data_IF_405616729336
#
_entry.id   IF_405616729336
#
_cell.length_a   1.000
_cell.length_b   1.000
_cell.length_c   1.000
_cell.angle_alpha   90.00
_cell.angle_beta   90.00
_cell.angle_gamma   90.00
#
_symmetry.space_group_name_H-M   'P 1'
#
loop_
_entity.id
_entity.type
_entity.pdbx_description
1 polymer ?
#
# COMPACT_ATOMS: atom_id res chain seq x y z
N UNK A 1 -25.78 35.99 1.54
CA UNK A 1 -24.42 35.93 0.58
C UNK A 1 -23.99 37.22 -0.46
N UNK A 2 -23.03 37.16 -0.68
CA UNK A 2 -22.73 38.62 -1.67
C UNK A 2 -21.70 38.23 -2.61
N UNK A 3 -21.28 38.71 -3.38
CA UNK A 3 -20.10 38.90 -4.53
C UNK A 3 -20.34 37.61 -5.54
N UNK A 4 -21.36 37.21 -5.82
CA UNK A 4 -21.49 36.02 -6.63
C UNK A 4 -20.15 36.34 -7.88
N UNK A 5 -19.23 35.66 -8.27
CA UNK A 5 -18.49 35.01 -9.46
C UNK A 5 -18.69 33.79 -10.04
N UNK A 6 -18.97 33.43 -11.47
CA UNK A 6 -18.51 31.69 -11.99
C UNK A 6 -17.09 32.20 -12.91
N UNK A 7 -17.02 30.85 -12.67
CA UNK A 7 -15.80 30.40 -13.60
C UNK A 7 -15.87 28.94 -13.97
N UNK A 8 -16.29 28.86 -15.21
CA UNK A 8 -16.54 27.26 -15.59
C UNK A 8 -18.20 26.85 -14.75
N UNK A 9 -18.31 25.76 -14.47
CA UNK A 9 -19.03 25.10 -14.10
C UNK A 9 -18.89 25.62 -12.06
N UNK A 10 -18.18 26.43 -11.55
CA UNK A 10 -17.67 27.05 -10.24
C UNK A 10 -18.89 28.13 -10.26
N UNK A 11 -18.98 28.17 -8.91
CA UNK A 11 -19.58 29.56 -8.70
C UNK A 11 -19.05 29.94 -7.27
N UNK A 12 -18.64 31.01 -7.19
CA UNK A 12 -17.90 31.93 -5.71
C UNK A 12 -18.91 32.75 -5.30
N UNK A 13 -18.89 32.64 -3.81
CA UNK A 13 -19.35 33.99 -3.26
C UNK A 13 -19.04 33.81 -1.82
N UNK A 14 -19.42 35.12 -1.64
CA UNK A 14 -18.94 35.38 -0.03
C UNK A 14 -20.10 35.05 0.90
N UNK A 15 -19.85 34.50 1.92
CA UNK A 15 -21.05 34.10 3.34
C UNK A 15 -20.70 34.35 4.70
N UNK A 16 -21.58 34.69 5.63
CA UNK A 16 -21.56 34.89 7.38
C UNK A 16 -22.32 33.53 7.51
N UNK A 17 -23.14 33.12 6.41
CA UNK A 17 -24.56 32.09 6.98
C UNK A 17 -23.69 30.37 6.92
N UNK A 18 -22.92 30.35 6.14
CA UNK A 18 -22.02 28.73 6.28
C UNK A 18 -20.77 28.80 7.64
N UNK A 19 -20.63 27.55 7.68
CA UNK A 19 -18.91 27.85 8.82
C UNK A 19 -18.34 28.28 7.77
N UNK A 20 -17.97 28.95 8.64
CA UNK A 20 -16.55 30.13 8.47
C UNK A 20 -15.60 30.45 9.43
N UNK A 21 -14.30 31.16 8.66
CA UNK A 21 -13.31 31.80 9.70
C UNK A 21 -13.39 32.66 10.54
N UNK A 22 -14.37 33.01 10.20
CA UNK A 22 -14.24 35.20 10.53
C UNK A 22 -15.29 35.37 10.44
N UNK A 23 -15.50 36.96 9.04
CA UNK A 23 -16.59 37.65 8.99
C UNK A 23 -17.22 36.76 7.69
N UNK A 24 -17.21 37.45 6.80
CA UNK A 24 -17.37 36.79 5.40
C UNK A 24 -15.98 35.84 5.26
N UNK A 25 -16.42 35.21 4.53
CA UNK A 25 -15.96 33.80 4.14
C UNK A 25 -15.86 33.43 2.44
N UNK A 26 -15.37 33.25 1.34
CA UNK A 26 -15.56 32.81 0.48
C UNK A 26 -15.62 31.34 -0.03
N UNK A 27 -17.02 31.29 -0.22
CA UNK A 27 -17.33 29.66 -0.60
C UNK A 27 -17.22 29.50 -2.18
N UNK A 28 -17.25 28.24 -2.41
CA UNK A 28 -17.60 27.06 -3.60
C UNK A 28 -18.62 26.50 -3.95
N UNK A 29 -19.40 26.13 -4.53
CA UNK A 29 -20.65 25.48 -5.15
C UNK A 29 -19.93 24.86 -6.52
N UNK A 30 -20.32 23.87 -7.05
CA UNK A 30 -20.23 23.42 -8.19
C UNK A 30 -21.55 22.45 -8.76
N UNK A 31 -22.34 23.33 -10.15
CA UNK A 31 -23.36 22.78 -11.27
C UNK A 31 -22.85 21.36 -11.58
N UNK A 32 -23.84 20.24 -10.73
CA UNK A 32 -23.79 18.51 -11.66
C UNK A 32 -25.17 18.38 -11.84
N UNK A 33 -25.04 18.41 -13.64
CA UNK A 33 -26.63 18.17 -13.91
C UNK A 33 -27.75 19.24 -13.34
N UNK A 34 -27.53 20.46 -13.44
CA UNK A 34 -28.83 21.41 -12.74
C UNK A 34 -28.55 21.37 -11.28
N UNK A 35 -28.26 20.91 -10.53
CA UNK A 35 -28.06 20.74 -9.42
C UNK A 35 -27.07 21.53 -8.61
N UNK A 36 -26.81 22.09 -7.42
CA UNK A 36 -25.19 22.73 -7.00
C UNK A 36 -25.14 22.03 -6.07
N UNK A 37 -23.88 21.62 -5.57
CA UNK A 37 -23.48 20.95 -4.31
C UNK A 37 -23.52 21.82 -3.38
N UNK A 38 -23.12 21.28 -2.32
CA UNK A 38 -23.51 21.82 -0.82
C UNK A 38 -21.95 23.02 -0.82
N UNK A 39 -21.86 24.45 -0.02
CA UNK A 39 -20.83 25.44 -0.19
C UNK A 39 -19.99 24.36 0.52
N UNK A 40 -18.56 24.86 -0.03
CA UNK A 40 -17.56 24.21 0.33
C UNK A 40 -16.59 25.48 0.82
N UNK A 41 -16.53 25.65 1.88
CA UNK A 41 -14.76 26.90 2.58
C UNK A 41 -14.06 26.52 1.98
N UNK A 42 -13.35 27.93 1.22
CA UNK A 42 -12.35 27.54 0.79
C UNK A 42 -10.57 27.86 1.09
N UNK A 43 -11.05 27.66 2.64
CA UNK A 43 -9.67 28.23 3.72
C UNK A 43 -8.71 28.50 3.69
N UNK A 44 -7.91 28.76 4.66
CA UNK A 44 -6.89 29.54 4.13
C UNK A 44 -5.59 28.75 3.28
N UNK A 45 -4.96 29.90 2.28
CA UNK A 45 -4.97 30.89 3.33
C UNK A 45 -6.18 32.11 2.17
N UNK A 46 -7.20 31.76 1.82
CA UNK A 46 -7.76 32.52 0.93
C UNK A 46 -9.20 33.11 1.94
N UNK A 47 -9.55 32.48 2.97
CA UNK A 47 -10.04 32.92 4.02
C UNK A 47 -9.16 33.47 5.15
N UNK A 48 -9.65 34.04 5.81
CA UNK A 48 -9.06 34.51 7.33
C UNK A 48 -10.37 34.70 8.31
N UNK A 49 -9.33 34.65 9.16
CA UNK A 49 -10.08 35.50 10.78
C UNK A 49 -10.90 36.82 10.23
N UNK A 50 -10.56 37.14 9.53
CA UNK A 50 -11.22 38.47 8.94
C UNK A 50 -12.67 38.73 7.94
N UNK A 51 -12.87 39.96 7.38
CA UNK A 51 -13.89 39.51 6.10
C UNK A 51 -12.89 39.28 5.02
N UNK A 52 -13.44 38.06 4.27
CA UNK A 52 -12.95 38.29 2.79
C UNK A 52 -13.78 38.11 1.61
N UNK A 53 -13.76 38.06 0.76
CA UNK A 53 -14.74 39.03 -0.21
C UNK A 53 -14.55 39.24 -1.58
N UNK A 54 -15.71 38.97 -2.60
CA UNK A 54 -15.32 39.49 -3.95
C UNK A 54 -14.06 38.27 -4.33
N UNK A 55 -14.36 37.49 -4.90
CA UNK A 55 -12.98 36.12 -4.86
C UNK A 55 -13.17 36.06 -6.65
N UNK A 56 -12.48 36.69 -7.51
CA UNK A 56 -12.39 36.71 -8.92
C UNK A 56 -11.33 35.89 -9.29
N UNK A 57 -11.30 34.97 -10.15
CA UNK A 57 -10.30 34.28 -11.19
C UNK A 57 -10.14 34.63 -12.28
N UNK A 58 -8.98 34.79 -12.53
CA UNK A 58 -8.33 35.02 -14.32
C UNK A 58 -9.35 33.70 -15.22
N UNK A 59 -9.12 33.46 -16.33
CA UNK A 59 -9.57 32.70 -17.37
C UNK A 59 -8.72 31.83 -17.59
N UNK A 60 -7.54 31.40 -16.70
CA UNK A 60 -6.78 30.31 -16.52
C UNK A 60 -7.50 29.44 -15.60
N UNK A 61 -8.14 30.05 -14.48
CA UNK A 61 -7.75 29.60 -12.62
C UNK A 61 -7.04 29.49 -12.01
N UNK A 62 -5.54 30.19 -12.21
CA UNK A 62 -4.86 29.55 -11.84
C UNK A 62 -3.78 31.12 -10.64
N UNK A 63 -4.92 31.95 -11.00
CA UNK A 63 -4.53 33.39 -10.71
C UNK A 63 -6.09 34.66 -10.41
N UNK A 64 -5.83 35.51 -9.63
CA UNK A 64 -7.10 35.82 -9.24
C UNK A 64 -7.01 37.27 -8.43
N UNK A 65 -7.98 37.90 -7.92
CA UNK A 65 -8.34 38.91 -6.90
C UNK A 65 -9.30 38.46 -6.08
N UNK A 66 -8.96 38.98 -4.81
CA UNK A 66 -9.99 39.07 -3.59
C UNK A 66 -9.99 40.40 -2.95
N UNK A 67 -10.98 40.84 -2.05
CA UNK A 67 -10.95 41.69 -1.00
C UNK A 67 -10.97 41.28 0.20
N UNK A 68 -10.18 42.50 1.34
CA UNK A 68 -10.10 41.37 2.46
C UNK A 68 -9.47 42.52 3.47
N UNK A 69 -10.60 42.49 4.85
CA UNK A 69 -9.56 43.72 5.43
C UNK A 69 -9.04 43.18 6.76
N UNK A 70 -8.05 42.05 6.72
CA UNK A 70 -6.88 41.09 6.99
C UNK A 70 -5.92 41.70 7.50
N UNK A 71 -5.92 43.13 7.09
CA UNK A 71 -4.77 44.31 7.34
C UNK A 71 -5.41 45.34 8.35
N UNK A 72 -6.67 45.36 8.63
CA UNK A 72 -7.11 46.40 9.03
C UNK A 72 -8.27 47.40 8.12
N UNK A 73 -8.26 46.88 7.00
CA UNK A 73 -8.95 47.94 6.01
C UNK A 73 -8.71 47.03 4.70
N UNK A 74 -10.16 47.73 4.07
CA UNK A 74 -10.15 46.62 2.80
C UNK A 74 -9.17 46.95 2.18
N UNK A 75 -8.95 45.62 1.46
CA UNK A 75 -7.56 46.05 0.25
C UNK A 75 -7.78 44.66 -0.24
N UNK A 76 -7.10 44.83 -2.18
CA UNK A 76 -7.39 43.71 -3.02
C UNK A 76 -6.35 43.20 -2.82
N UNK A 77 -6.38 41.92 -2.74
CA UNK A 77 -5.27 40.96 -2.67
C UNK A 77 -5.40 40.37 -4.21
N UNK A 78 -4.00 40.12 -4.51
CA UNK A 78 -3.48 39.12 -6.28
C UNK A 78 -3.26 37.81 -5.08
N UNK A 79 -3.72 36.89 -5.68
CA UNK A 79 -3.16 35.29 -5.29
C UNK A 79 -3.17 34.85 -6.70
N UNK A 80 -1.86 33.75 -6.21
CA UNK A 80 -1.84 32.89 -7.60
C UNK A 80 -2.00 31.14 -6.79
N UNK A 81 -2.51 30.38 -7.68
CA UNK A 81 -2.79 29.33 -6.99
C UNK A 81 -1.83 27.92 -7.89
N UNK A 82 -0.72 28.03 -6.65
CA UNK A 82 0.32 27.16 -7.31
C UNK A 82 -0.57 25.52 -7.47
N UNK A 83 -0.04 25.03 -8.55
CA UNK A 83 -0.36 23.42 -8.59
C UNK A 83 0.31 23.00 -7.11
N UNK A 84 0.16 22.03 -6.59
CA UNK A 84 0.56 20.98 -5.51
C UNK A 84 1.64 20.09 -5.71
N UNK A 85 2.98 20.39 -5.35
CA UNK A 85 4.14 19.39 -5.98
C UNK A 85 3.86 18.20 -4.75
N UNK A 86 4.25 17.33 -5.61
CA UNK A 86 4.11 16.12 -4.42
C UNK A 86 5.71 15.34 -4.43
N UNK A 87 6.31 15.07 -3.72
CA UNK A 87 7.87 13.97 -3.28
C UNK A 87 7.50 12.63 -2.83
N UNK A 88 7.91 11.86 -2.92
CA UNK A 88 8.58 10.40 -2.44
C UNK A 88 9.71 10.59 -2.11
N UNK A 89 9.87 10.18 -0.79
CA UNK A 89 11.49 9.58 -0.08
C UNK A 89 11.50 8.86 0.40
N UNK A 90 12.34 7.66 0.35
CA UNK A 90 12.67 6.24 1.17
C UNK A 90 14.10 5.71 1.04
N UNK A 91 13.69 5.04 2.05
CA UNK A 91 14.75 3.69 2.55
C UNK A 91 14.82 2.58 1.87
N UNK A 92 15.71 2.03 1.72
CA UNK A 92 15.69 0.51 1.50
C UNK A 92 17.02 0.09 2.23
N UNK A 93 16.38 -1.38 2.87
CA UNK A 93 16.84 -1.71 4.05
C UNK A 93 16.70 -3.07 4.10
N UNK A 94 17.63 -3.46 4.82
CA UNK A 94 17.10 -5.57 5.11
C UNK A 94 16.70 -5.36 6.53
N UNK A 95 16.16 -6.95 6.73
CA UNK A 95 15.68 -7.33 7.79
C UNK A 95 16.27 -7.09 9.05
N UNK A 96 17.89 -6.57 9.30
CA UNK A 96 18.50 -6.80 10.12
C UNK A 96 18.16 -4.63 10.47
N UNK A 97 18.18 -3.96 9.58
CA UNK A 97 17.72 -2.37 9.09
C UNK A 97 19.38 -2.12 9.07
N UNK A 98 19.70 -2.76 8.05
CA UNK A 98 21.15 -2.31 7.35
C UNK A 98 20.77 -1.25 5.83
N UNK A 99 21.00 -0.43 5.23
CA UNK A 99 20.96 0.43 4.63
C UNK A 99 21.30 -0.93 3.26
N UNK A 100 20.86 -0.37 2.03
CA UNK A 100 21.27 -0.97 1.15
C UNK A 100 21.51 -0.06 0.13
N UNK A 101 22.68 0.34 -0.46
CA UNK A 101 23.21 0.75 -1.39
C UNK A 101 22.89 0.28 -2.90
N UNK A 102 22.97 0.74 -3.93
CA UNK A 102 22.55 0.21 -5.47
C UNK A 102 21.45 -0.94 -5.29
N UNK A 103 20.90 -0.53 -4.48
CA UNK A 103 19.32 -0.86 -4.90
C UNK A 103 18.40 -0.45 -5.76
N UNK A 104 17.78 -1.16 -6.86
CA UNK A 104 16.91 -0.48 -8.07
C UNK A 104 15.54 -0.85 -7.37
N UNK A 105 15.03 0.53 -7.22
CA UNK A 105 13.70 1.06 -6.72
C UNK A 105 12.86 1.55 -8.39
N UNK A 106 11.85 0.90 -8.25
CA UNK A 106 11.03 1.47 -9.45
C UNK A 106 9.92 1.56 -9.19
N UNK A 107 9.40 2.90 -9.13
CA UNK A 107 8.01 3.97 -9.19
C UNK A 107 7.23 3.83 -10.02
N UNK A 108 6.17 2.54 -10.51
CA UNK A 108 5.31 2.44 -11.45
C UNK A 108 3.82 3.58 -11.00
N UNK A 109 3.40 4.57 -12.13
CA UNK A 109 2.35 4.88 -12.05
C UNK A 109 1.07 4.27 -12.14
N UNK A 110 0.16 4.20 -11.70
CA UNK A 110 -0.88 2.72 -11.88
C UNK A 110 -2.10 4.23 -13.03
N UNK A 111 -1.63 5.19 -12.88
CA UNK A 111 -2.44 6.22 -13.61
C UNK A 111 -2.26 6.55 -15.17
N UNK A 112 -0.66 6.60 -15.04
CA UNK A 112 -0.05 6.99 -16.52
C UNK A 112 0.55 5.73 -17.39
N UNK A 113 0.60 4.40 -16.17
CA UNK A 113 1.14 3.39 -16.90
C UNK A 113 2.39 3.71 -17.09
N UNK A 114 3.40 4.75 -16.67
CA UNK A 114 4.88 4.89 -16.97
C UNK A 114 5.47 4.19 -15.64
N UNK A 115 6.52 3.79 -15.68
CA UNK A 115 7.40 3.35 -14.77
C UNK A 115 9.14 4.42 -14.83
N UNK A 116 9.45 4.61 -13.73
CA UNK A 116 10.43 5.47 -13.43
C UNK A 116 11.22 5.20 -12.19
N UNK A 117 12.45 4.67 -12.56
CA UNK A 117 13.76 4.00 -12.13
C UNK A 117 14.97 4.32 -11.59
N UNK A 118 15.49 3.97 -10.23
CA UNK A 118 16.79 5.10 -9.82
C UNK A 118 17.29 3.67 -8.83
N UNK A 119 18.23 4.06 -9.01
CA UNK A 119 19.23 3.50 -7.85
C UNK A 119 19.30 3.98 -6.72
N UNK A 120 19.64 3.19 -5.48
CA UNK A 120 19.73 3.97 -3.90
C UNK A 120 21.06 4.44 -3.72
N UNK A 121 21.16 5.34 -2.61
CA UNK A 121 22.25 6.32 -2.77
C UNK A 121 23.38 5.04 -1.38
N UNK A 122 24.61 5.91 -1.24
CA UNK A 122 25.19 4.88 0.09
C UNK A 122 24.61 4.73 1.45
N UNK A 123 23.30 5.44 1.70
CA UNK A 123 22.59 5.43 2.86
C UNK A 123 21.37 4.80 2.53
N UNK A 124 21.31 4.04 1.16
CA UNK A 124 20.15 3.39 0.84
C UNK A 124 18.83 4.09 0.81
N UNK A 125 19.11 5.64 0.13
CA UNK A 125 17.97 6.73 0.35
C UNK A 125 18.00 6.42 -1.17
N UNK A 126 16.53 7.12 -1.24
CA UNK A 126 16.02 7.56 -3.24
C UNK A 126 14.85 8.43 -2.78
N UNK A 127 14.49 9.23 -3.94
CA UNK A 127 13.78 10.39 -3.91
C UNK A 127 12.84 10.19 -5.60
N UNK A 128 11.43 10.36 -5.91
CA UNK A 128 11.29 10.34 -6.74
C UNK A 128 9.95 11.79 -6.30
N UNK A 129 10.13 12.51 -7.67
CA UNK A 129 8.40 13.73 -7.86
C UNK A 129 7.45 12.88 -8.25
N UNK A 130 6.57 12.84 -7.26
CA UNK A 130 5.06 12.06 -7.95
C UNK A 130 4.29 12.95 -8.91
N UNK A 131 3.36 12.91 -9.35
CA UNK A 131 2.45 13.63 -10.14
C UNK A 131 0.95 13.79 -8.80
N UNK A 132 0.08 14.58 -9.40
CA UNK A 132 -1.11 14.92 -8.70
C UNK A 132 -1.79 14.14 -8.78
N UNK A 133 -2.80 13.55 -8.30
CA UNK A 133 -3.91 12.72 -8.48
C UNK A 133 -3.95 11.46 -8.63
N UNK A 134 -2.66 10.45 -8.97
CA UNK A 134 -2.27 9.70 -9.32
C UNK A 134 -2.11 8.38 -7.75
N UNK A 135 -2.45 7.16 -8.06
CA UNK A 135 -1.81 5.98 -7.79
C UNK A 135 -0.57 5.73 -8.06
N UNK A 136 0.18 5.18 -6.84
CA UNK A 136 1.41 4.42 -7.28
C UNK A 136 2.22 3.45 -6.85
N UNK A 137 2.64 2.14 -7.08
CA UNK A 137 2.79 1.47 -6.74
C UNK A 137 4.70 1.27 -6.84
N UNK A 138 5.60 1.32 -5.35
CA UNK A 138 6.96 1.53 -5.20
C UNK A 138 7.56 0.26 -4.76
N UNK A 139 8.22 -0.33 -5.61
CA UNK A 139 9.31 -1.58 -5.62
C UNK A 139 10.43 -1.47 -5.57
N UNK A 140 10.95 -1.91 -4.48
CA UNK A 140 12.48 -2.34 -4.03
C UNK A 140 12.97 -3.79 -4.65
N UNK A 141 14.28 -3.82 -5.24
CA UNK A 141 14.47 -4.99 -5.40
C UNK A 141 16.24 -4.73 -4.80
N UNK A 142 16.83 -5.54 -4.62
CA UNK A 142 18.32 -5.68 -4.61
C UNK A 142 18.81 -7.23 -4.66
N UNK A 143 20.04 -7.60 -4.89
CA UNK A 143 20.41 -8.83 -5.49
C UNK A 143 20.64 -9.69 -4.02
N UNK A 144 20.05 -10.89 -3.81
CA UNK A 144 20.34 -11.55 -2.53
C UNK A 144 18.68 -11.58 -2.43
N UNK A 145 17.83 -10.89 -2.63
CA UNK A 145 16.93 -9.85 -1.35
C UNK A 145 15.47 -10.35 -2.38
N UNK A 146 14.70 -10.64 -1.42
CA UNK A 146 13.39 -10.73 -2.37
C UNK A 146 13.17 -9.29 -2.34
N UNK A 147 12.28 -8.76 -3.75
CA UNK A 147 12.09 -7.61 -3.84
C UNK A 147 10.19 -7.22 -3.21
N UNK A 148 10.15 -5.99 -2.59
CA UNK A 148 9.59 -5.77 -2.32
C UNK A 148 8.48 -4.64 -2.98
N UNK A 149 7.26 -4.84 -2.44
CA UNK A 149 6.15 -3.20 -3.31
C UNK A 149 5.61 -3.04 -2.18
N UNK A 150 5.27 -0.98 -2.04
CA UNK A 150 4.38 -0.54 -1.16
C UNK A 150 3.30 0.36 -2.30
N UNK A 151 2.10 0.22 -1.86
CA UNK A 151 1.35 1.35 -2.60
C UNK A 151 1.23 2.39 -1.74
N UNK A 152 1.39 3.66 -2.42
CA UNK A 152 0.79 5.04 -2.19
C UNK A 152 0.09 6.07 -3.25
N UNK A 153 -0.68 6.79 -3.05
CA UNK A 153 -1.39 7.40 -3.59
C UNK A 153 -1.45 9.46 -3.28
N UNK A 154 -1.36 10.09 -3.82
CA UNK A 154 -1.53 11.47 -3.88
C UNK A 154 -3.17 11.95 -4.16
N UNK A 155 -3.86 11.05 -4.14
CA UNK A 155 -5.16 11.50 -4.64
C UNK A 155 -5.81 12.07 -3.50
N UNK A 156 -6.73 12.83 -3.83
CA UNK A 156 -7.35 14.27 -2.48
C UNK A 156 -6.37 14.83 -1.92
N UNK A 157 -4.79 14.93 -1.86
CA UNK A 157 -4.34 15.33 -1.41
C UNK A 157 -4.35 16.95 -1.94
N UNK A 158 -4.74 18.28 -1.19
CA UNK A 158 -4.77 19.62 -1.26
C UNK A 158 -3.88 20.62 -1.61
N UNK A 159 -2.31 19.95 -0.81
CA UNK A 159 -1.50 20.85 -0.34
C UNK A 159 0.16 19.56 -1.24
N UNK A 160 1.14 20.85 -1.46
CA UNK A 160 2.30 20.27 -1.37
C UNK A 160 2.65 19.00 -0.16
N UNK A 161 3.51 18.25 -0.20
CA UNK A 161 3.77 17.13 0.41
C UNK A 161 4.94 16.53 0.08
N UNK A 162 5.97 15.57 0.87
CA UNK A 162 6.39 14.77 0.71
C UNK A 162 6.20 13.48 1.50
N UNK A 163 5.66 12.64 0.45
CA UNK A 163 5.54 11.16 1.33
C UNK A 163 6.79 10.41 1.49
N UNK A 164 6.93 9.71 2.31
CA UNK A 164 8.01 8.55 3.17
C UNK A 164 7.41 7.15 2.86
N UNK A 165 8.69 6.45 2.48
CA UNK A 165 8.57 4.85 2.24
C UNK A 165 9.52 4.09 2.86
N UNK A 166 9.48 3.13 3.46
CA UNK A 166 10.43 2.17 3.96
C UNK A 166 10.30 0.56 3.09
N UNK A 167 11.08 0.44 2.82
CA UNK A 167 11.20 -1.32 1.88
C UNK A 167 12.47 -1.95 2.72
N UNK A 168 11.93 -2.73 3.43
CA UNK A 168 12.38 -3.77 4.39
C UNK A 168 12.68 -5.00 3.47
N UNK A 169 13.56 -5.46 2.75
CA UNK A 169 14.08 -7.11 1.80
C UNK A 169 14.49 -7.86 2.67
N UNK A 170 13.72 -8.84 2.99
CA UNK A 170 14.01 -9.75 3.21
C UNK A 170 15.43 -10.70 2.43
N UNK A 171 16.63 -11.38 2.90
CA UNK A 171 17.28 -12.12 2.35
C UNK A 171 16.78 -13.34 1.75
N UNK A 172 17.14 -13.90 0.63
CA UNK A 172 17.10 -14.86 -0.24
C UNK A 172 17.30 -16.41 0.68
N UNK A 173 17.05 -16.98 1.26
CA UNK A 173 17.55 -18.64 1.05
C UNK A 173 16.57 -19.48 0.92
N UNK A 174 17.53 -20.30 0.39
CA UNK A 174 16.69 -21.23 -0.80
C UNK A 174 16.55 -22.60 0.36
N UNK A 175 15.08 -23.22 0.30
CA UNK A 175 14.57 -23.97 1.90
C UNK A 175 14.37 -23.78 2.72
N UNK A 176 14.90 -22.19 3.39
CA UNK A 176 14.51 -22.08 4.48
C UNK A 176 12.80 -21.77 4.57
N UNK A 177 12.01 -21.67 5.45
CA UNK A 177 10.34 -22.10 5.81
C UNK A 177 10.45 -20.20 6.71
N UNK A 178 9.54 -19.33 6.11
CA UNK A 178 9.16 -18.56 6.15
C UNK A 178 7.84 -18.37 6.99
N UNK A 179 7.33 -18.57 8.03
CA UNK A 179 6.16 -18.69 8.46
C UNK A 179 4.99 -17.17 7.89
N UNK A 180 3.98 -17.65 8.13
CA UNK A 180 2.73 -16.38 7.57
C UNK A 180 1.97 -16.36 8.82
N UNK A 181 1.90 -15.34 9.14
CA UNK A 181 0.85 -15.34 10.70
C UNK A 181 -0.66 -15.30 9.69
N UNK A 182 -1.40 -15.64 10.78
CA UNK A 182 -3.25 -14.94 10.61
C UNK A 182 -3.69 -15.84 9.25
N UNK A 183 -2.79 -17.24 8.53
CA UNK A 183 -3.84 -17.70 7.83
C UNK A 183 -4.32 -18.98 8.69
N UNK A 184 -5.34 -18.76 9.10
CA UNK A 184 -6.72 -19.52 9.71
C UNK A 184 -7.62 -20.24 8.56
N UNK A 185 -8.39 -21.31 9.05
CA UNK A 185 -9.02 -22.13 8.86
C UNK A 185 -10.06 -23.01 9.67
N UNK A 186 -11.61 -22.83 9.47
CA UNK A 186 -12.29 -23.25 10.11
C UNK A 186 -12.14 -24.37 10.39
N UNK A 187 -12.82 -24.71 11.70
CA UNK A 187 -12.63 -26.42 12.44
C UNK A 187 -12.86 -27.15 11.29
N UNK A 188 -12.15 -27.87 11.00
CA UNK A 188 -12.01 -29.61 9.87
C UNK A 188 -12.30 -29.18 8.04
N UNK A 189 -11.87 -27.38 8.16
CA UNK A 189 -12.27 -26.63 6.65
C UNK A 189 -11.15 -26.52 6.17
N UNK A 190 -10.92 -25.95 4.84
CA UNK A 190 -9.66 -25.85 3.70
C UNK A 190 -10.52 -24.86 2.92
N UNK A 191 -11.36 -24.35 3.42
CA UNK A 191 -11.57 -23.00 2.42
C UNK A 191 -11.07 -22.22 3.32
N UNK A 192 -10.31 -20.71 2.27
CA UNK A 192 -9.45 -19.72 3.04
C UNK A 192 -11.00 -18.56 3.06
N UNK A 193 -10.59 -18.39 4.74
CA UNK A 193 -11.44 -17.27 5.61
C UNK A 193 -11.40 -15.89 4.76
N UNK A 194 -12.25 -14.83 5.35
CA UNK A 194 -12.03 -13.58 4.55
C UNK A 194 -10.74 -12.85 5.23
N UNK A 195 -10.62 -13.12 6.54
CA UNK A 195 -9.51 -12.98 7.44
C UNK A 195 -7.84 -13.36 7.11
N UNK A 196 -7.63 -14.39 6.09
CA UNK A 196 -6.69 -14.84 5.69
C UNK A 196 -6.43 -14.39 4.08
N UNK A 197 -7.32 -13.41 3.50
CA UNK A 197 -7.63 -12.92 2.45
C UNK A 197 -6.45 -11.99 2.26
N UNK A 198 -6.14 -11.16 2.91
CA UNK A 198 -5.27 -9.47 3.72
C UNK A 198 -3.94 -10.37 3.17
N UNK A 199 -3.57 -11.42 4.12
CA UNK A 199 -2.08 -12.29 4.61
C UNK A 199 -1.73 -12.75 2.50
N UNK A 200 -2.82 -13.27 2.31
CA UNK A 200 -2.50 -14.19 1.08
C UNK A 200 -2.41 -13.18 -0.44
N UNK A 201 -3.32 -11.82 0.22
CA UNK A 201 -2.81 -10.89 -1.23
C UNK A 201 -1.60 -9.80 -0.84
N UNK A 202 -1.45 -10.28 0.42
CA UNK A 202 -0.04 -9.67 0.89
C UNK A 202 1.42 -10.91 -0.10
N UNK A 203 1.29 -11.82 0.38
CA UNK A 203 1.91 -12.85 -0.12
C UNK A 203 1.96 -12.94 -1.82
N UNK A 204 0.58 -12.70 -2.46
CA UNK A 204 1.00 -12.39 -3.98
C UNK A 204 1.44 -11.86 -4.22
N UNK A 205 1.18 -10.77 -3.68
CA UNK A 205 2.13 -9.17 -4.37
C UNK A 205 3.47 -9.57 -3.93
N UNK A 206 4.34 -10.12 -2.97
CA UNK A 206 5.64 -10.83 -3.16
C UNK A 206 5.66 -11.47 -3.87
N UNK A 207 5.06 -12.33 -4.24
CA UNK A 207 5.10 -13.71 -5.52
C UNK A 207 5.34 -12.99 -6.87
N UNK A 208 4.35 -11.77 -7.28
CA UNK A 208 4.81 -11.14 -8.22
C UNK A 208 5.70 -10.16 -8.38
N UNK A 209 6.34 -9.53 -7.34
CA UNK A 209 7.53 -8.42 -7.07
C UNK A 209 8.77 -9.27 -7.27
N UNK A 210 8.82 -10.68 -7.36
CA UNK A 210 9.94 -11.85 -7.11
C UNK A 210 9.72 -12.90 -8.69
N UNK A 211 9.25 -12.31 -10.34
CA UNK A 211 8.85 -13.64 -11.08
C UNK A 211 10.23 -14.40 -11.36
N UNK A 212 11.24 -14.13 -10.35
CA UNK A 212 11.98 -15.05 -10.95
C UNK A 212 12.59 -16.08 -10.14
N UNK A 213 11.25 -16.05 -9.04
CA UNK A 213 11.49 -16.99 -7.50
C UNK A 213 10.25 -18.06 -7.98
N UNK A 214 10.75 -19.56 -7.46
CA UNK A 214 10.04 -20.71 -7.31
C UNK A 214 9.63 -20.68 -6.05
N UNK A 215 8.37 -20.99 -5.36
CA UNK A 215 8.05 -20.98 -4.41
C UNK A 215 7.43 -22.07 -3.91
N UNK A 216 7.45 -22.76 -2.68
CA UNK A 216 6.85 -24.15 -2.30
C UNK A 216 5.97 -23.26 -1.14
N UNK A 217 4.45 -23.58 -0.94
CA UNK A 217 3.17 -23.21 0.13
C UNK A 217 3.06 -24.34 0.59
N UNK A 218 3.28 -24.42 1.96
CA UNK A 218 3.58 -25.61 3.31
C UNK A 218 1.94 -25.35 3.87
N UNK A 219 1.47 -26.18 4.56
CA UNK A 219 0.50 -25.98 5.80
C UNK A 219 1.01 -27.43 6.15
N UNK A 220 0.42 -27.28 7.78
CA UNK A 220 0.75 -27.80 9.01
C UNK A 220 -0.54 -27.68 9.66
N UNK A 221 -1.05 -29.15 10.42
CA UNK A 221 -1.77 -29.50 11.38
C UNK A 221 -1.15 -29.45 13.07
N UNK A 222 -2.14 -29.53 14.28
CA UNK A 222 -1.50 -29.99 14.92
C UNK A 222 -1.58 -31.34 14.79
N UNK A 223 -1.44 -31.58 16.21
CA UNK A 223 -0.95 -33.42 16.77
C UNK A 223 -2.82 -34.26 16.68
N UNK A 224 -3.86 -33.73 16.35
CA UNK A 224 -5.03 -34.20 16.77
C UNK A 224 -5.21 -34.85 16.07
N UNK A 225 -6.01 -35.76 15.44
CA UNK A 225 -6.35 -36.72 15.02
C UNK A 225 -5.26 -37.45 14.45
N UNK A 226 -5.86 -38.66 13.16
CA UNK A 226 -5.06 -39.44 12.50
C UNK A 226 -4.00 -39.06 11.48
N UNK A 227 -2.63 -39.29 11.26
CA UNK A 227 -1.75 -38.87 10.62
C UNK A 227 -1.74 -38.57 9.14
N UNK A 228 -2.61 -39.75 8.56
CA UNK A 228 -2.91 -39.77 7.28
C UNK A 228 -4.40 -38.49 7.17
N UNK A 229 -4.98 -38.53 8.32
CA UNK A 229 -6.17 -37.32 7.52
C UNK A 229 -5.25 -36.05 7.99
N UNK A 230 -4.43 -35.85 9.21
CA UNK A 230 -3.74 -34.45 9.05
C UNK A 230 -3.00 -34.42 7.66
N UNK A 231 -2.29 -35.27 7.34
CA UNK A 231 -1.45 -34.95 5.96
C UNK A 231 -2.49 -34.55 4.87
N UNK A 232 -3.82 -34.94 4.67
CA UNK A 232 -4.78 -34.74 3.72
C UNK A 232 -5.51 -33.61 3.88
N UNK A 233 -5.60 -33.45 5.12
CA UNK A 233 -6.38 -31.92 5.63
C UNK A 233 -5.34 -30.69 5.28
N UNK A 234 -4.04 -30.71 5.31
CA UNK A 234 -2.88 -30.44 5.45
C UNK A 234 -2.62 -29.60 3.80
N UNK A 235 -2.85 -30.90 3.06
CA UNK A 235 -2.46 -30.76 1.70
C UNK A 235 -3.69 -29.96 0.64
N UNK A 236 -4.84 -30.11 1.06
CA UNK A 236 -6.15 -29.72 1.02
C UNK A 236 -5.89 -28.37 1.09
N UNK A 237 -5.67 -27.56 2.16
CA UNK A 237 -5.57 -26.19 2.99
C UNK A 237 -4.10 -25.58 2.07
N UNK A 238 -3.41 -26.18 1.74
CA UNK A 238 -2.13 -25.67 1.34
C UNK A 238 -2.26 -25.07 -0.42
N UNK A 239 -3.38 -26.34 -1.32
CA UNK A 239 -3.63 -26.54 -2.44
C UNK A 239 -4.68 -25.12 -2.55
N UNK A 240 -5.53 -24.69 -1.82
CA UNK A 240 -7.35 -23.53 -1.72
C UNK A 240 -6.16 -22.20 -1.53
N UNK A 241 -4.88 -22.22 -0.81
CA UNK A 241 -4.18 -21.11 -1.09
C UNK A 241 -3.55 -21.21 -2.42
N UNK A 242 -2.85 -21.90 -2.21
CA UNK A 242 -1.93 -21.62 -4.05
C UNK A 242 -3.07 -21.47 -4.85
N UNK A 243 -3.99 -21.96 -4.93
CA UNK A 243 -5.28 -21.85 -6.03
C UNK A 243 -5.56 -20.13 -5.92
N UNK A 244 -5.48 -19.63 -4.66
CA UNK A 244 -5.99 -18.34 -4.40
C UNK A 244 -5.04 -17.37 -4.92
N UNK A 245 -3.02 -17.57 -4.48
CA UNK A 245 -2.62 -16.90 -5.29
C UNK A 245 -2.67 -16.86 -6.81
N UNK A 246 -2.59 -18.06 -7.27
CA UNK A 246 -3.00 -18.42 -8.86
C UNK A 246 -4.10 -17.38 -9.31
N UNK A 247 -4.98 -17.63 -8.97
CA UNK A 247 -6.17 -16.70 -9.26
C UNK A 247 -6.01 -14.99 -8.93
N UNK A 248 -4.61 -14.66 -8.05
CA UNK A 248 -4.21 -13.06 -8.01
C UNK A 248 -2.94 -13.28 -9.11
N UNK A 249 -2.66 -13.95 -9.80
CA UNK A 249 -1.72 -13.73 -11.03
C UNK A 249 -0.73 -14.25 -10.46
N UNK A 250 -0.16 -15.46 -10.12
CA UNK A 250 1.09 -15.83 -9.97
C UNK A 250 1.08 -16.84 -10.53
N UNK A 251 2.07 -17.20 -11.43
CA UNK A 251 2.60 -18.38 -11.85
C UNK A 251 2.57 -19.60 -11.97
N UNK A 252 1.11 -20.61 -11.95
CA UNK A 252 1.52 -21.92 -11.54
C UNK A 252 2.55 -22.58 -11.58
N UNK A 253 3.52 -22.31 -12.69
CA UNK A 253 4.60 -23.11 -12.94
C UNK A 253 5.58 -22.77 -11.61
N UNK A 254 5.61 -21.76 -11.47
CA UNK A 254 6.70 -21.09 -9.92
C UNK A 254 6.39 -21.58 -8.63
N UNK A 255 5.00 -21.94 -8.26
CA UNK A 255 4.63 -22.41 -7.15
C UNK A 255 3.71 -23.64 -6.99
N UNK A 256 4.23 -24.38 -5.88
CA UNK A 256 3.96 -25.80 -5.51
C UNK A 256 3.11 -25.78 -3.95
N UNK A 257 1.91 -26.47 -3.93
CA UNK A 257 1.25 -26.61 -2.63
C UNK A 257 1.92 -28.03 -2.16
N UNK A 258 2.05 -28.07 -0.52
CA UNK A 258 2.71 -29.26 0.43
C UNK A 258 1.72 -29.59 1.34
N UNK A 259 1.32 -30.15 1.70
CA UNK A 259 1.04 -30.72 3.32
C UNK A 259 1.74 -31.45 4.05
N UNK A 260 2.10 -30.80 5.29
CA UNK A 260 2.91 -31.32 5.99
C UNK A 260 2.32 -32.27 7.41
N UNK A 261 0.88 -32.10 7.42
CA UNK A 261 0.31 -32.90 8.35
C UNK A 261 0.61 -32.13 9.84
N UNK A 262 0.97 -33.37 10.67
CA UNK A 262 1.56 -33.62 11.87
C UNK A 262 3.33 -33.18 11.96
N UNK A 263 4.12 -33.57 11.02
CA UNK A 263 5.46 -34.31 10.33
C UNK A 263 6.12 -33.27 11.07
N UNK A 264 5.93 -31.71 11.15
CA UNK A 264 6.72 -30.90 11.84
C UNK A 264 6.35 -29.87 12.43
N UNK A 265 6.03 -30.40 14.03
CA UNK A 265 5.49 -29.77 14.80
C UNK A 265 6.85 -28.70 15.42
N UNK A 266 6.29 -27.37 15.65
CA UNK A 266 7.20 -26.04 15.98
C UNK A 266 7.25 -25.96 17.81
N UNK A 267 6.65 -27.12 18.09
CA UNK A 267 6.16 -27.52 19.86
C UNK A 267 6.67 -28.82 20.59
N UNK A 268 6.42 -29.28 21.69
CA UNK A 268 6.80 -30.42 21.57
C UNK A 268 4.95 -31.20 22.00
N UNK A 269 3.86 -30.55 21.11
CA UNK A 269 2.44 -31.48 21.23
C UNK A 269 2.12 -32.17 20.26
N UNK A 270 2.99 -33.57 20.51
CA UNK A 270 2.94 -34.53 19.78
C UNK A 270 1.70 -35.47 20.07
N UNK A 271 1.35 -36.41 19.73
CA UNK A 271 0.39 -37.54 19.83
C UNK A 271 0.19 -37.54 21.27
N UNK A 272 -0.92 -37.48 22.12
CA UNK A 272 -0.77 -38.43 23.39
C UNK A 272 -0.44 -36.72 24.15
N UNK A 273 0.09 -36.21 23.97
CA UNK A 273 0.35 -34.63 24.66
C UNK A 273 -0.57 -33.77 25.10
N UNK A 274 -0.59 -33.44 26.12
CA UNK A 274 -1.71 -32.47 26.85
C UNK A 274 -1.05 -30.94 26.69
N UNK A 275 -1.59 -30.49 25.42
CA UNK A 275 -1.21 -29.08 25.32
C UNK A 275 -2.38 -27.97 25.64
N UNK A 276 -1.98 -26.50 25.86
CA UNK A 276 -3.10 -25.62 25.65
C UNK A 276 -3.64 -25.36 23.94
N UNK A 277 -4.45 -24.43 24.30
CA UNK A 277 -5.01 -24.32 22.72
C UNK A 277 -4.07 -23.50 21.95
N UNK A 278 -3.55 -22.60 22.50
CA UNK A 278 -2.26 -21.83 21.97
C UNK A 278 -1.40 -22.70 21.18
N UNK A 279 -0.62 -23.21 22.19
CA UNK A 279 0.37 -24.58 21.43
C UNK A 279 -0.30 -25.19 20.07
N UNK A 280 -0.92 -25.30 20.13
CA UNK A 280 -1.68 -26.23 19.52
C UNK A 280 -2.43 -25.25 18.04
N UNK A 281 -2.73 -24.38 18.12
CA UNK A 281 -2.97 -23.02 17.23
C UNK A 281 -1.37 -22.75 16.46
N UNK A 282 -0.11 -22.63 17.43
CA UNK A 282 0.97 -22.71 17.01
C UNK A 282 1.39 -23.78 15.41
N UNK A 283 0.89 -24.93 16.13
CA UNK A 283 1.32 -25.85 14.78
C UNK A 283 0.47 -25.99 13.71
N UNK A 284 -0.91 -25.22 13.47
CA UNK A 284 -1.77 -25.03 12.73
C UNK A 284 -1.19 -24.13 11.97
N UNK A 285 -0.20 -23.88 11.27
CA UNK A 285 0.23 -22.64 10.36
C UNK A 285 0.64 -22.94 8.71
N UNK A 286 0.75 -21.90 8.13
CA UNK A 286 1.17 -22.36 6.87
C UNK A 286 2.42 -21.35 6.56
N UNK A 287 3.20 -22.10 5.84
CA UNK A 287 4.48 -21.00 5.99
C UNK A 287 5.04 -21.36 4.08
N UNK A 288 5.70 -20.42 3.50
CA UNK A 288 6.30 -20.87 2.45
C UNK A 288 8.09 -20.66 2.14
N UNK A 289 8.30 -21.63 1.29
CA UNK A 289 9.73 -21.38 1.31
C UNK A 289 10.48 -20.99 -0.49
N UNK A 290 11.39 -20.20 -0.46
CA UNK A 290 11.65 -20.35 -1.67
C UNK A 290 12.39 -21.77 -2.29
N UNK A 291 11.85 -22.10 -3.37
CA UNK A 291 12.70 -23.42 -3.87
C UNK A 291 13.93 -22.98 -4.58
N UNK A 292 13.67 -22.08 -6.04
CA UNK A 292 14.50 -21.80 -6.29
C UNK A 292 14.80 -20.70 -6.85
N UNK A 293 15.81 -19.77 -7.53
CA UNK A 293 15.90 -18.49 -8.12
C UNK A 293 16.49 -19.12 -9.26
N UNK A 294 15.76 -18.18 -10.97
CA UNK A 294 16.45 -18.40 -12.18
C UNK A 294 17.11 -17.33 -12.38
N UNK A 295 18.64 -18.25 -12.28
CA UNK A 295 20.13 -17.70 -12.66
C UNK A 295 20.87 -18.08 -11.69
N UNK A 296 20.31 -18.08 -10.29
CA UNK A 296 21.73 -19.24 -9.37
C UNK A 296 21.40 -20.48 -9.21
N UNK A 297 23.02 -20.68 -9.59
CA UNK A 297 23.40 -22.24 -9.60
C UNK A 297 23.10 -22.38 -7.98
N UNK A 298 22.20 -23.60 -8.20
CA UNK A 298 22.24 -24.68 -7.05
C UNK A 298 23.46 -25.09 -6.10
N UNK A 299 23.24 -24.53 -5.10
CA UNK A 299 24.47 -24.64 -4.09
C UNK A 299 24.89 -26.03 -4.36
N UNK A 300 23.55 -26.65 -4.32
CA UNK A 300 23.71 -28.49 -3.49
C UNK A 300 23.48 -29.02 -4.25
N UNK A 301 24.84 -28.97 -5.52
CA UNK A 301 25.54 -30.38 -6.40
C UNK A 301 26.65 -30.00 -6.42
N UNK A 302 27.04 -30.44 -5.28
CA UNK A 302 28.82 -30.96 -5.12
C UNK A 302 28.64 -32.63 -4.06
N UNK A 303 28.84 -33.68 -4.71
CA UNK A 303 28.65 -34.75 -3.96
C UNK A 303 29.51 -34.91 -2.88
#
# INVERSE_FOLDING_TARGET
ELFPTINGNALHFSSTAHSNMGGLDIFEVHEQNGIWTEPKNLNAPINTPHDDFHFVLDSTGKAGFLSSNREGFDQVFVFIMNEPEFYLQGIVMDESQRFLSNSEVVLHDLTSGEDHSRLTDEAGKFAFKLGANSDFNIRGAHQDKLATSVALSTKGLMRSDTLSVELSLKTIKIGEAITINNIYYDYDEWAIRPDAVIELDKLARLFLDNPTTSFELGSHTDARGGDLYNLVLSDARANSAVNYLIQRGVDPARITAKGYGESALVNTCSNGVHCSEEDHQANRRTEFKVTGVEGMADVRSKP
#
